data_IF_150197811512
#
_entry.id   IF_150197811512
#
_cell.length_a   1.000
_cell.length_b   1.000
_cell.length_c   1.000
_cell.angle_alpha   90.00
_cell.angle_beta   90.00
_cell.angle_gamma   90.00
#
_symmetry.space_group_name_H-M   'P 1'
#
loop_
_entity.id
_entity.type
_entity.pdbx_description
1 polymer ?
#
# COMPACT_ATOMS: atom_id res chain seq x y z
N UNK A 1 -2.47 -16.72 -6.78
CA UNK A 1 -1.20 -17.21 -7.00
C UNK A 1 -0.15 -16.30 -7.14
N UNK A 2 1.09 -16.19 -6.17
CA UNK A 2 1.78 -14.97 -6.37
C UNK A 2 2.02 -14.35 -7.69
N UNK A 3 2.36 -12.83 -8.09
CA UNK A 3 3.49 -12.74 -8.62
C UNK A 3 4.64 -11.77 -8.15
N UNK A 4 5.52 -11.71 -9.30
CA UNK A 4 6.17 -11.32 -8.76
C UNK A 4 6.61 -9.98 -8.30
N UNK A 5 5.32 -8.91 -8.53
CA UNK A 5 5.14 -7.67 -8.25
C UNK A 5 4.88 -8.06 -7.29
N UNK A 6 3.77 -8.83 -6.46
CA UNK A 6 3.24 -8.86 -5.18
C UNK A 6 4.38 -9.76 -4.20
N UNK A 7 5.17 -10.38 -4.42
CA UNK A 7 6.24 -10.84 -3.94
C UNK A 7 7.49 -9.42 -3.63
N UNK A 8 7.83 -8.80 -4.52
CA UNK A 8 8.29 -7.58 -4.31
C UNK A 8 7.59 -6.45 -3.38
N UNK A 9 6.18 -6.29 -3.53
CA UNK A 9 5.90 -5.43 -2.46
C UNK A 9 5.51 -6.35 -0.92
N UNK A 10 5.35 -7.21 -1.19
CA UNK A 10 5.78 -8.35 0.29
C UNK A 10 7.19 -7.66 0.98
N UNK A 11 8.15 -7.70 0.27
CA UNK A 11 9.11 -7.74 0.39
C UNK A 11 9.43 -5.91 1.05
N UNK A 12 8.99 -5.13 0.15
CA UNK A 12 9.27 -3.55 0.62
C UNK A 12 8.18 -3.28 1.65
N UNK A 13 7.31 -3.85 1.68
CA UNK A 13 6.69 -3.73 3.10
C UNK A 13 7.22 -3.72 4.32
N UNK A 14 7.51 -5.15 4.18
CA UNK A 14 8.62 -5.65 5.68
C UNK A 14 10.12 -5.01 5.75
N UNK A 15 10.59 -4.17 4.69
CA UNK A 15 12.17 -3.69 4.74
C UNK A 15 11.64 -2.70 5.43
N UNK A 16 10.18 -1.91 4.97
CA UNK A 16 9.69 -0.31 5.66
C UNK A 16 9.72 -0.54 7.39
N UNK A 17 9.37 -1.54 7.59
CA UNK A 17 8.61 -2.29 8.94
C UNK A 17 10.80 -2.52 9.80
N UNK A 18 11.80 -2.61 8.70
CA UNK A 18 12.93 -3.14 9.24
C UNK A 18 12.90 -4.15 9.29
N UNK A 19 12.71 -5.23 8.83
CA UNK A 19 12.82 -6.69 8.80
C UNK A 19 14.11 -6.93 7.53
N UNK A 20 15.12 -7.93 7.98
CA UNK A 20 16.34 -7.91 7.06
C UNK A 20 15.83 -9.25 6.26
N UNK A 21 16.13 -9.21 4.85
CA UNK A 21 16.30 -10.54 4.39
C UNK A 21 17.39 -11.26 5.08
N UNK A 22 17.68 -12.35 5.09
CA UNK A 22 18.59 -13.29 5.29
C UNK A 22 19.24 -14.15 3.99
N UNK A 23 20.16 -13.67 3.78
CA UNK A 23 20.63 -14.53 2.61
C UNK A 23 22.05 -15.22 2.79
N UNK A 24 22.18 -16.14 2.20
CA UNK A 24 23.86 -16.95 2.34
C UNK A 24 23.38 -17.92 3.73
N UNK A 25 22.69 -18.49 3.77
CA UNK A 25 22.25 -19.71 5.02
C UNK A 25 22.09 -18.98 6.20
N UNK A 26 22.17 -17.24 6.73
CA UNK A 26 22.00 -16.82 7.71
C UNK A 26 23.08 -16.08 7.82
N UNK A 27 24.14 -15.93 6.98
CA UNK A 27 25.47 -15.04 7.13
C UNK A 27 25.07 -14.02 6.54
N UNK A 28 24.40 -13.73 6.15
CA UNK A 28 24.43 -11.93 5.54
C UNK A 28 23.34 -11.68 5.68
N UNK A 29 22.77 -10.21 6.25
CA UNK A 29 21.43 -9.51 6.12
C UNK A 29 21.41 -8.35 5.82
N UNK A 30 20.41 -8.26 4.38
CA UNK A 30 20.22 -7.54 3.70
C UNK A 30 19.25 -6.67 3.74
N UNK A 31 19.11 -5.24 3.95
CA UNK A 31 18.51 -4.12 4.07
C UNK A 31 18.77 -2.95 3.06
N UNK A 32 17.96 -3.27 1.83
CA UNK A 32 18.11 -2.14 1.18
C UNK A 32 17.68 -0.80 1.82
N UNK A 33 18.59 0.48 1.70
CA UNK A 33 18.11 1.60 2.00
C UNK A 33 18.29 2.92 0.83
N UNK A 34 17.84 3.24 -0.02
CA UNK A 34 16.35 3.83 0.25
C UNK A 34 15.51 2.47 -0.32
N UNK A 35 14.76 2.39 0.05
CA UNK A 35 13.35 1.32 -0.38
C UNK A 35 12.82 1.75 -2.04
N UNK A 36 12.34 3.10 -1.80
CA UNK A 36 11.63 3.69 -2.80
C UNK A 36 12.64 5.20 -3.39
N UNK A 37 12.33 5.35 -5.13
CA UNK A 37 12.98 6.67 -5.31
C UNK A 37 11.62 6.86 -6.07
N UNK A 38 11.47 8.06 -6.14
CA UNK A 38 10.55 8.79 -6.49
C UNK A 38 8.95 8.33 -6.51
N UNK A 39 8.78 7.50 -7.63
CA UNK A 39 7.86 6.98 -8.24
C UNK A 39 7.95 5.04 -8.11
N UNK A 40 8.90 4.74 -8.11
CA UNK A 40 9.61 3.09 -8.31
C UNK A 40 10.37 2.65 -6.71
N UNK A 41 10.80 1.45 -7.22
CA UNK A 41 11.63 0.90 -6.54
C UNK A 41 13.32 1.77 -6.82
N UNK A 42 13.97 1.74 -5.57
CA UNK A 42 15.15 2.25 -6.01
C UNK A 42 16.19 1.07 -6.55
N UNK A 43 16.96 1.59 -7.20
CA UNK A 43 18.16 0.87 -8.19
C UNK A 43 19.03 -0.19 -6.63
N UNK A 44 19.11 0.40 -5.30
CA UNK A 44 19.77 -0.59 -4.08
C UNK A 44 18.46 -1.27 -4.31
N UNK A 45 17.00 -1.30 -4.30
CA UNK A 45 16.10 -2.14 -3.53
C UNK A 45 16.17 -3.60 -5.07
N UNK A 46 16.02 -2.72 -6.26
CA UNK A 46 16.07 -4.03 -7.45
C UNK A 46 17.38 -4.63 -7.88
N UNK A 47 18.77 -4.21 -6.85
CA UNK A 47 19.76 -4.79 -6.82
C UNK A 47 19.48 -5.92 -6.15
N UNK A 48 19.13 -5.69 -4.68
CA UNK A 48 18.95 -6.76 -3.39
C UNK A 48 17.71 -7.84 -3.97
N UNK A 49 16.73 -7.45 -5.24
CA UNK A 49 15.96 -8.21 -5.85
C UNK A 49 16.35 -9.05 -6.46
N UNK A 50 17.61 -8.54 -7.58
CA UNK A 50 18.49 -9.50 -8.35
C UNK A 50 19.19 -10.52 -7.45
N UNK A 51 19.99 -10.25 -6.56
CA UNK A 51 20.70 -10.80 -5.49
C UNK A 51 19.49 -12.11 -4.78
N UNK A 52 18.32 -11.98 -4.60
CA UNK A 52 17.55 -12.74 -3.77
C UNK A 52 16.76 -13.86 -4.67
N UNK A 53 16.63 -13.25 -6.15
CA UNK A 53 16.09 -14.29 -7.68
C UNK A 53 17.56 -15.28 -8.19
N UNK A 54 18.74 -14.93 -7.85
CA UNK A 54 19.81 -15.56 -7.82
C UNK A 54 19.82 -17.05 -7.64
N UNK A 55 19.83 -17.97 -8.52
CA UNK A 55 19.88 -19.47 -7.95
C UNK A 55 21.26 -19.86 -7.02
N UNK A 56 22.20 -18.73 -7.31
CA UNK A 56 23.21 -19.07 -6.47
C UNK A 56 23.21 -18.64 -5.19
N UNK A 57 22.15 -17.93 -4.87
CA UNK A 57 21.97 -17.22 -3.00
C UNK A 57 21.40 -18.30 -2.31
N UNK A 58 20.39 -19.75 -2.57
CA UNK A 58 20.44 -20.34 -2.07
C UNK A 58 18.74 -19.92 -1.02
N UNK A 59 18.69 -20.48 0.09
CA UNK A 59 17.34 -20.37 0.58
C UNK A 59 17.75 -18.63 1.49
N UNK A 60 16.98 -18.25 0.40
CA UNK A 60 16.77 -16.81 1.15
C UNK A 60 15.66 -16.50 1.67
N UNK A 61 15.22 -15.90 2.99
CA UNK A 61 14.06 -15.37 3.43
C UNK A 61 14.23 -14.40 4.14
N UNK A 62 12.56 -13.96 4.69
CA UNK A 62 12.71 -12.77 5.72
C UNK A 62 12.84 -12.95 6.69
N UNK A 63 13.31 -12.34 7.72
CA UNK A 63 13.73 -12.30 9.47
C UNK A 63 11.88 -12.89 10.23
N UNK A 64 12.05 -13.86 10.72
CA UNK A 64 11.01 -14.39 10.80
C UNK A 64 9.64 -15.35 10.18
N UNK A 65 10.30 -15.62 8.92
CA UNK A 65 9.75 -16.81 8.28
C UNK A 65 10.39 -18.02 7.85
N UNK A 66 10.02 -19.00 7.36
CA UNK A 66 10.83 -20.14 6.96
C UNK A 66 10.39 -20.10 5.09
N UNK A 67 10.18 -19.49 4.97
CA UNK A 67 9.58 -19.15 3.38
C UNK A 67 10.66 -18.76 2.84
N UNK A 68 11.40 -19.35 1.81
CA UNK A 68 12.30 -18.72 0.92
C UNK A 68 11.88 -17.97 -0.53
N UNK A 69 12.06 -16.76 -0.15
CA UNK A 69 11.38 -15.94 -2.15
C UNK A 69 11.78 -16.97 -2.74
N UNK A 70 12.98 -17.92 -3.39
CA UNK A 70 12.36 -18.83 -4.46
C UNK A 70 11.28 -19.84 -4.24
N UNK A 71 10.68 -20.28 -3.12
CA UNK A 71 9.54 -20.71 -3.05
C UNK A 71 8.33 -20.03 -3.14
N UNK A 72 8.41 -18.64 -2.53
CA UNK A 72 7.13 -17.84 -2.67
C UNK A 72 6.86 -17.12 -4.41
N UNK A 73 8.23 -17.45 -5.14
CA UNK A 73 7.85 -17.26 -6.76
C UNK A 73 7.28 -18.60 -7.47
N UNK A 74 7.50 -19.43 -6.52
CA UNK A 74 6.45 -20.92 -6.63
C UNK A 74 4.82 -20.42 -7.03
N UNK A 75 4.26 -21.25 -8.10
CA UNK A 75 2.73 -21.61 -8.10
C UNK A 75 2.47 -22.04 -6.98
N UNK A 76 2.83 -22.59 -6.35
CA UNK A 76 2.44 -23.01 -5.08
C UNK A 76 2.12 -21.73 -3.88
N UNK A 77 2.45 -20.73 -3.80
CA UNK A 77 2.45 -19.87 -2.99
C UNK A 77 1.27 -18.47 -3.54
N UNK A 78 0.80 -17.81 -2.58
CA UNK A 78 -0.40 -16.54 -2.64
C UNK A 78 0.00 -16.18 -1.46
N UNK A 79 0.34 -14.39 -1.81
CA UNK A 79 0.38 -13.52 -0.82
C UNK A 79 -1.09 -12.82 -0.25
N UNK A 80 -1.08 -12.96 0.69
CA UNK A 80 -2.73 -12.79 1.12
C UNK A 80 -2.30 -11.82 2.36
N UNK A 81 -3.36 -10.90 2.46
CA UNK A 81 -3.37 -9.91 3.88
C UNK A 81 -3.48 -10.67 5.24
N UNK A 82 -2.50 -10.44 6.11
CA UNK A 82 -2.51 -10.56 7.75
C UNK A 82 -3.95 -10.29 8.36
N UNK A 83 -4.76 -11.32 8.84
CA UNK A 83 -6.00 -11.25 9.61
C UNK A 83 -5.70 -9.73 10.74
N UNK A 84 -4.57 -9.62 10.95
CA UNK A 84 -4.12 -8.96 12.54
C UNK A 84 -3.56 -7.76 12.14
N UNK A 85 -3.03 -7.35 11.33
CA UNK A 85 -1.83 -6.67 11.02
C UNK A 85 -1.89 -5.81 9.55
N UNK A 86 -2.99 -6.45 8.22
CA UNK A 86 -3.03 -6.53 6.92
C UNK A 86 -2.14 -6.18 6.05
N UNK A 87 -0.87 -6.92 7.21
CA UNK A 87 0.48 -7.20 6.07
C UNK A 87 0.30 -7.55 5.25
N UNK A 88 0.75 -7.97 3.54
CA UNK A 88 1.14 -9.19 2.95
C UNK A 88 1.91 -9.80 3.52
N UNK A 89 1.53 -11.63 3.57
CA UNK A 89 1.96 -12.40 3.94
C UNK A 89 2.02 -13.94 3.13
N UNK A 90 3.12 -14.31 3.05
CA UNK A 90 3.08 -15.67 2.22
C UNK A 90 1.90 -16.68 2.81
N UNK A 91 0.92 -17.28 1.75
CA UNK A 91 0.30 -18.64 2.66
C UNK A 91 0.48 -19.60 0.99
N UNK A 92 0.32 -20.45 1.34
CA UNK A 92 0.24 -21.84 0.41
C UNK A 92 -1.31 -21.64 0.10
N UNK A 93 -1.16 -21.94 -1.22
CA UNK A 93 -2.40 -22.25 -1.72
C UNK A 93 -3.15 -23.26 -1.98
N UNK A 94 -2.37 -24.63 -1.40
CA UNK A 94 -3.23 -25.48 -0.98
C UNK A 94 -1.91 -26.07 -0.18
N UNK A 95 -2.63 -26.09 1.55
CA UNK A 95 -2.02 -26.72 2.75
C UNK A 95 -2.29 -25.81 3.68
N UNK A 96 -1.68 -25.87 4.79
CA UNK A 96 -1.95 -25.36 5.85
C UNK A 96 -1.19 -23.65 6.06
N UNK A 97 -1.84 -22.60 6.11
CA UNK A 97 -1.04 -21.53 6.07
C UNK A 97 -0.28 -21.23 7.58
N UNK A 98 0.88 -20.30 7.03
CA UNK A 98 1.98 -20.58 8.29
C UNK A 98 1.37 -20.43 9.79
N UNK A 99 1.53 -21.09 10.83
CA UNK A 99 1.39 -20.78 12.25
C UNK A 99 0.88 -19.41 12.67
N UNK A 100 2.44 -18.81 12.26
CA UNK A 100 2.57 -17.43 12.59
C UNK A 100 2.62 -16.60 11.66
N UNK A 101 2.27 -14.95 11.99
CA UNK A 101 2.60 -13.69 11.10
C UNK A 101 3.89 -13.55 11.54
N UNK A 102 4.45 -12.97 10.66
CA UNK A 102 6.16 -12.08 11.02
C UNK A 102 5.64 -10.90 11.73
N UNK A 103 4.66 -10.67 12.15
CA UNK A 103 4.40 -9.52 12.59
C UNK A 103 4.26 -9.72 14.16
N UNK A 104 4.54 -10.83 14.45
CA UNK A 104 4.51 -11.58 15.82
C UNK A 104 5.81 -10.90 16.85
N UNK A 105 7.03 -10.85 15.89
CA UNK A 105 8.43 -10.48 16.70
C UNK A 105 8.50 -9.15 16.43
N UNK A 106 7.36 -8.31 16.46
CA UNK A 106 7.63 -6.97 16.36
C UNK A 106 7.09 -6.00 17.14
N UNK A 107 7.72 -5.87 18.51
CA UNK A 107 6.95 -5.88 19.97
C UNK A 107 6.23 -4.62 20.19
N UNK A 108 6.43 -3.88 19.04
CA UNK A 108 4.88 -2.29 19.06
C UNK A 108 4.36 -2.58 17.87
N UNK A 109 4.40 -3.74 16.98
CA UNK A 109 3.23 -4.13 15.85
C UNK A 109 2.10 -4.49 16.25
N UNK A 110 0.87 -4.30 15.72
CA UNK A 110 0.42 -3.24 14.91
C UNK A 110 0.30 -2.38 15.41
N UNK A 111 0.95 -0.82 14.98
CA UNK A 111 0.98 0.55 15.82
C UNK A 111 0.30 1.13 14.81
N UNK A 112 -0.88 1.53 15.39
CA UNK A 112 -1.94 2.73 14.73
C UNK A 112 -1.58 4.23 14.53
N UNK A 113 -0.48 4.58 15.17
CA UNK A 113 0.05 5.46 15.30
C UNK A 113 1.09 6.27 14.42
N UNK A 114 1.59 5.24 13.80
CA UNK A 114 2.51 4.84 12.35
C UNK A 114 1.87 4.88 11.14
N UNK A 115 2.07 5.48 9.88
CA UNK A 115 1.28 5.35 8.79
C UNK A 115 2.25 4.23 8.49
N UNK A 116 1.14 2.96 8.38
CA UNK A 116 1.08 1.62 7.89
C UNK A 116 2.10 1.71 6.56
N UNK A 117 2.75 0.90 5.86
CA UNK A 117 3.79 0.59 4.88
C UNK A 117 2.83 0.91 3.86
N UNK A 118 3.63 1.62 2.87
CA UNK A 118 3.09 2.44 1.66
C UNK A 118 3.73 1.40 0.34
N UNK A 119 2.79 1.69 -0.84
CA UNK A 119 3.61 1.33 -1.87
C UNK A 119 3.88 2.83 -2.36
N UNK A 120 5.03 2.62 -3.59
CA UNK A 120 5.04 3.73 -3.95
C UNK A 120 3.74 4.36 -5.14
N UNK A 121 4.16 6.25 -4.80
CA UNK A 121 2.81 6.42 -5.22
C UNK A 121 3.32 7.39 -6.60
N UNK A 122 2.56 7.02 -7.77
CA UNK A 122 2.84 7.66 -8.70
C UNK A 122 1.84 9.27 -8.96
N UNK A 123 2.52 10.22 -8.27
CA UNK A 123 1.56 11.58 -8.27
C UNK A 123 2.25 12.13 -9.71
N UNK A 124 3.23 11.91 -10.13
CA UNK A 124 3.10 12.45 -11.23
C UNK A 124 2.45 12.73 -12.58
N UNK A 125 1.61 11.32 -12.61
CA UNK A 125 0.59 11.45 -13.54
C UNK A 125 -0.43 12.31 -13.15
N UNK A 126 -0.83 13.18 -11.77
CA UNK A 126 -2.33 13.41 -11.58
C UNK A 126 -1.51 14.72 -11.36
N UNK A 127 -0.47 15.03 -11.12
CA UNK A 127 0.37 16.32 -10.67
C UNK A 127 0.31 17.01 -12.75
N UNK A 128 0.55 16.33 -13.48
CA UNK A 128 0.69 16.70 -14.77
C UNK A 128 -0.75 16.88 -15.39
N UNK A 129 -1.88 16.08 -15.09
CA UNK A 129 -3.53 16.23 -15.60
C UNK A 129 -3.71 17.60 -14.87
N UNK A 130 -3.40 18.22 -13.48
CA UNK A 130 -3.64 18.88 -12.99
C UNK A 130 -3.04 20.51 -13.58
N UNK A 131 -1.79 20.29 -14.07
CA UNK A 131 -0.77 21.47 -14.26
C UNK A 131 -1.83 21.84 -15.95
N UNK A 132 -1.77 20.71 -16.69
CA UNK A 132 -2.23 21.16 -18.52
C UNK A 132 -3.64 21.41 -18.25
N UNK A 133 -4.71 21.13 -16.79
CA UNK A 133 -5.85 21.63 -17.05
C UNK A 133 -5.81 23.16 -16.29
N UNK A 134 -4.91 23.40 -15.40
CA UNK A 134 -4.45 24.73 -15.06
C UNK A 134 -3.68 25.70 -16.71
N UNK A 135 -3.34 25.15 -17.68
CA UNK A 135 -2.68 26.25 -18.72
C UNK A 135 -3.79 26.14 -19.47
N UNK A 136 -4.85 25.25 -19.71
CA UNK A 136 -5.82 25.19 -20.68
C UNK A 136 -6.92 26.00 -20.59
N UNK A 137 -6.85 26.64 -18.91
CA UNK A 137 -7.59 27.33 -18.21
C UNK A 137 -7.70 29.05 -18.53
N UNK A 138 -6.09 29.20 -18.57
CA UNK A 138 -4.98 30.50 -18.92
C UNK A 138 -5.08 30.77 -20.28
N UNK A 139 -4.88 29.93 -21.41
CA UNK A 139 -5.15 30.14 -22.60
C UNK A 139 -6.16 30.59 -23.42
N UNK A 140 -7.78 30.09 -22.10
CA UNK A 140 -9.11 30.72 -22.76
C UNK A 140 -9.27 31.90 -22.65
N UNK A 141 -8.44 32.66 -21.43
CA UNK A 141 -8.86 34.03 -21.05
C UNK A 141 -8.09 35.08 -21.96
N UNK A 142 -7.44 35.08 -22.64
CA UNK A 142 -6.35 35.35 -23.53
C UNK A 142 -6.99 36.09 -25.23
N UNK A 143 -7.87 35.42 -25.50
CA UNK A 143 -9.17 35.30 -27.08
C UNK A 143 -10.39 35.31 -26.89
N UNK A 144 -10.45 35.92 -25.55
CA UNK A 144 -12.33 36.37 -25.46
C UNK A 144 -12.50 37.92 -24.96
N UNK A 145 -12.57 38.82 -25.74
CA UNK A 145 -13.11 40.39 -26.29
C UNK A 145 -14.53 39.66 -25.63
N UNK A 146 -14.59 40.96 -24.33
CA UNK A 146 -15.59 41.22 -23.62
C UNK A 146 -17.60 40.82 -24.21
N UNK A 147 -17.63 39.62 -22.42
CA UNK A 147 -19.47 39.97 -22.71
C UNK A 147 -18.92 40.16 -21.19
N UNK A 148 -19.67 41.60 -20.88
CA UNK A 148 -19.71 42.24 -19.31
C UNK A 148 -21.32 41.53 -19.54
N UNK A 149 -21.37 40.84 -18.37
CA UNK A 149 -22.74 40.64 -17.62
C UNK A 149 -23.32 41.05 -15.98
N UNK A 150 -23.79 42.46 -16.06
CA UNK A 150 -23.54 42.89 -14.66
C UNK A 150 -25.23 42.08 -14.12
N UNK A 151 -24.81 42.29 -12.74
CA UNK A 151 -25.93 41.05 -11.56
C UNK A 151 -26.00 39.57 -11.67
N UNK A 152 -25.20 39.58 -10.59
CA UNK A 152 -25.74 38.20 -9.87
C UNK A 152 -25.68 38.54 -8.44
N UNK A 153 -27.33 39.03 -8.54
CA UNK A 153 -28.26 38.63 -7.07
C UNK A 153 -27.32 37.52 -6.10
N UNK A 154 -26.72 37.57 -5.03
CA UNK A 154 -26.37 37.16 -3.57
C UNK A 154 -28.05 36.08 -3.25
N UNK A 155 -27.80 34.81 -4.06
CA UNK A 155 -28.55 33.93 -3.41
C UNK A 155 -28.42 33.60 -1.99
N UNK A 156 -29.48 33.77 -1.25
CA UNK A 156 -29.18 32.82 0.40
C UNK A 156 -28.84 31.94 0.73
N UNK A 157 -28.16 31.46 1.28
CA UNK A 157 -27.56 30.32 2.02
C UNK A 157 -29.07 29.54 2.40
N UNK A 158 -29.73 28.41 1.88
CA UNK A 158 -30.58 27.80 2.53
C UNK A 158 -30.12 26.64 3.25
N UNK A 159 -30.22 26.87 4.82
CA UNK A 159 -30.33 26.06 5.43
C UNK A 159 -31.03 25.18 4.86
N UNK A 160 -31.25 23.71 5.15
CA UNK A 160 -32.03 22.77 5.21
C UNK A 160 -31.67 21.71 5.44
N UNK A 161 -30.79 21.09 6.53
CA UNK A 161 -30.20 19.51 6.89
C UNK A 161 -31.60 19.14 7.37
N UNK A 162 -32.14 17.59 6.86
CA UNK A 162 -33.11 16.73 6.97
C UNK A 162 -32.82 16.48 8.58
N UNK A 163 -33.41 16.75 9.47
CA UNK A 163 -33.33 15.50 11.09
C UNK A 163 -33.17 14.28 10.81
N UNK A 164 -32.46 13.48 11.30
CA UNK A 164 -32.74 11.85 11.19
C UNK A 164 -33.74 11.51 12.20
N UNK A 165 -34.76 10.82 11.76
CA UNK A 165 -35.74 10.52 12.16
C UNK A 165 -34.91 9.01 13.01
N UNK A 166 -34.53 9.11 14.31
CA UNK A 166 -34.46 7.60 15.19
C UNK A 166 -35.49 6.86 15.45
N UNK A 167 -36.10 6.44 14.49
CA UNK A 167 -37.14 4.87 15.29
C UNK A 167 -36.86 4.03 16.49
N UNK A 168 -37.55 4.77 17.48
CA UNK A 168 -37.53 4.70 18.72
C UNK A 168 -38.15 2.67 18.33
N UNK A 169 -37.47 2.18 19.54
CA UNK A 169 -37.96 0.63 19.63
C UNK A 169 -39.30 0.90 20.62
N UNK A 170 -40.79 0.80 20.53
CA UNK A 170 -41.47 0.43 21.58
C UNK A 170 -41.36 -0.56 21.97
N UNK A 171 -41.20 -0.93 22.96
CA UNK A 171 -42.06 -1.97 24.47
C UNK A 171 -43.50 -1.95 24.34
N UNK A 172 -44.26 -3.24 24.03
CA UNK A 172 -45.89 -3.05 24.34
C UNK A 172 -45.25 -4.91 24.98
N UNK A 173 -45.54 -5.29 26.14
CA UNK A 173 -46.29 -5.96 27.10
C UNK A 173 -47.98 -6.25 26.84
N UNK A 174 -48.38 -7.49 27.57
CA UNK A 174 -49.87 -7.77 27.41
C UNK A 174 -49.78 -9.62 26.74
N UNK A 175 -50.32 -9.86 26.62
CA UNK A 175 -51.07 -10.48 28.03
C UNK A 175 -50.97 -12.38 28.37
#
# INVERSE_FOLDING_TARGET
>A
MATEEQVKKYLAYWFQLGKKVVVNNGTDKLLPNPIYQDNSYSPEFERCWQILTEPKNGSCYVEGTDETIAELLTQKWDVMLCARCTMPIPAKIRGTPPENCPCVDLPLWPNLEVPQPRSPVDSTHRLGGIRDRLRNQTDKEDNGSAIFVPDQKVVPLLEDFPPCECSAISETGGE
#
